data_IF_556842295628
#
_entry.id   IF_556842295628
#
_cell.length_a   1.000
_cell.length_b   1.000
_cell.length_c   1.000
_cell.angle_alpha   90.00
_cell.angle_beta   90.00
_cell.angle_gamma   90.00
#
_symmetry.space_group_name_H-M   'P 1'
#
loop_
_entity.id
_entity.type
_entity.pdbx_description
1 polymer ?
#
# COMPACT_ATOMS: atom_id res chain seq x y z
N UNK A 1 -11.38 -6.18 12.81
CA UNK A 1 -10.12 -6.52 11.99
C UNK A 1 -11.28 -7.50 10.37
N UNK A 2 -11.88 -8.35 10.99
CA UNK A 2 -12.81 -9.11 9.87
C UNK A 2 -14.24 -8.14 8.90
N UNK A 3 -14.43 -7.21 9.80
CA UNK A 3 -15.33 -6.56 9.29
C UNK A 3 -14.44 -5.25 8.07
N UNK A 4 -13.12 -4.80 8.79
CA UNK A 4 -12.32 -3.58 7.78
C UNK A 4 -11.98 -5.46 6.56
N UNK A 5 -11.38 -6.31 6.57
CA UNK A 5 -11.30 -7.03 5.56
C UNK A 5 -12.11 -7.73 4.62
N UNK A 6 -13.13 -7.35 5.17
CA UNK A 6 -14.54 -7.79 4.20
C UNK A 6 -14.82 -6.64 3.18
N UNK A 7 -14.22 -5.44 4.05
CA UNK A 7 -14.86 -4.09 3.15
C UNK A 7 -13.98 -3.77 2.04
N UNK A 8 -12.26 -3.87 2.37
CA UNK A 8 -11.41 -3.75 1.47
C UNK A 8 -10.54 -4.82 0.75
N UNK A 9 -11.17 -5.96 0.58
CA UNK A 9 -10.48 -7.41 0.26
C UNK A 9 -9.21 -7.63 0.92
N UNK A 10 -8.96 -7.48 1.98
CA UNK A 10 -7.78 -7.54 2.73
C UNK A 10 -7.87 -8.90 3.00
N UNK A 11 -6.43 -9.90 3.23
CA UNK A 11 -6.28 -10.95 4.05
C UNK A 11 -5.85 -10.44 5.23
N UNK A 12 -6.03 -11.06 6.37
CA UNK A 12 -6.39 -11.22 7.85
C UNK A 12 -5.59 -12.15 8.25
N UNK A 13 -4.50 -11.99 9.01
CA UNK A 13 -3.59 -12.24 10.24
C UNK A 13 -4.23 -12.52 11.46
N UNK A 14 -5.23 -13.29 11.95
CA UNK A 14 -5.69 -12.79 13.58
C UNK A 14 -4.94 -13.68 14.13
N UNK A 15 -4.82 -13.51 15.64
CA UNK A 15 -3.61 -13.88 16.93
C UNK A 15 -4.13 -15.02 17.23
N UNK A 16 -5.52 -15.48 17.83
CA UNK A 16 -5.73 -16.75 18.15
C UNK A 16 -5.76 -17.52 16.83
N UNK A 17 -6.59 -17.31 15.63
CA UNK A 17 -5.98 -18.47 14.49
C UNK A 17 -4.62 -18.86 14.19
N UNK A 18 -4.08 -17.83 14.43
CA UNK A 18 -2.32 -17.78 13.61
C UNK A 18 -2.10 -18.83 15.03
N UNK A 19 -2.22 -18.93 16.28
CA UNK A 19 -1.47 -19.22 17.34
C UNK A 19 -2.35 -20.94 17.65
N UNK A 20 -3.41 -20.88 17.33
CA UNK A 20 -3.79 -22.46 17.12
C UNK A 20 -3.10 -23.13 15.56
N UNK A 21 -3.12 -22.91 14.64
CA UNK A 21 -2.41 -22.98 13.47
C UNK A 21 -1.20 -23.31 13.89
N UNK A 22 -0.36 -23.08 14.55
CA UNK A 22 1.32 -23.18 15.09
C UNK A 22 1.45 -23.82 16.18
N UNK A 23 -0.18 -24.37 16.75
CA UNK A 23 -0.20 -24.94 18.23
C UNK A 23 0.57 -24.43 19.37
N UNK A 24 0.93 -22.84 19.05
CA UNK A 24 1.52 -21.85 20.40
C UNK A 24 1.17 -21.19 21.35
N UNK A 25 1.56 -22.07 22.25
CA UNK A 25 0.98 -21.78 23.69
C UNK A 25 1.77 -21.18 24.62
N UNK A 26 2.73 -20.44 24.34
CA UNK A 26 3.89 -19.85 24.69
C UNK A 26 3.48 -18.34 24.78
N UNK A 27 3.03 -17.83 25.83
CA UNK A 27 2.75 -16.50 26.39
C UNK A 27 3.91 -15.61 27.36
N UNK A 28 4.62 -16.47 27.42
CA UNK A 28 5.89 -15.54 28.20
C UNK A 28 6.18 -14.21 27.05
N UNK A 29 6.85 -13.54 27.74
CA UNK A 29 7.45 -12.53 26.90
C UNK A 29 8.07 -12.52 25.44
N UNK A 30 9.33 -13.22 25.89
CA UNK A 30 10.12 -13.63 24.97
C UNK A 30 9.31 -14.83 23.76
N UNK A 31 8.40 -15.52 24.31
CA UNK A 31 7.28 -16.44 23.20
C UNK A 31 6.77 -15.38 22.79
N UNK A 32 6.05 -14.45 23.67
CA UNK A 32 4.78 -13.32 21.97
C UNK A 32 5.79 -12.77 21.63
N UNK A 33 6.94 -12.05 21.99
CA UNK A 33 8.30 -11.42 21.02
C UNK A 33 8.20 -12.36 19.44
N UNK A 34 8.89 -13.46 19.71
CA UNK A 34 9.29 -14.32 18.76
C UNK A 34 7.89 -14.75 18.34
N UNK A 35 7.05 -15.02 18.62
CA UNK A 35 5.61 -15.11 18.08
C UNK A 35 5.14 -13.96 17.10
N UNK A 36 5.29 -12.55 17.53
CA UNK A 36 4.92 -11.40 16.74
C UNK A 36 5.47 -10.76 15.82
N UNK A 37 7.33 -11.39 16.00
CA UNK A 37 8.21 -10.77 15.22
C UNK A 37 8.22 -12.11 14.01
N UNK A 38 7.94 -13.54 13.92
CA UNK A 38 7.24 -14.15 13.33
C UNK A 38 6.13 -14.00 11.97
N UNK A 39 5.13 -13.57 12.52
CA UNK A 39 4.05 -12.79 11.82
C UNK A 39 4.36 -12.18 11.50
N UNK A 40 5.51 -10.79 11.33
CA UNK A 40 5.97 -9.36 10.81
C UNK A 40 6.22 -10.00 9.77
N UNK A 41 7.57 -10.69 9.62
CA UNK A 41 8.26 -11.56 8.68
C UNK A 41 6.93 -12.11 7.28
N UNK A 42 5.80 -12.82 8.25
CA UNK A 42 4.76 -13.50 7.09
C UNK A 42 3.92 -12.45 6.61
N UNK A 43 3.44 -11.62 6.99
CA UNK A 43 2.71 -10.16 6.81
C UNK A 43 3.86 -9.81 5.75
N UNK A 44 5.11 -9.38 5.76
CA UNK A 44 5.95 -9.01 4.81
C UNK A 44 5.88 -9.58 3.41
N UNK A 45 5.62 -11.00 3.48
CA UNK A 45 5.72 -11.72 2.29
C UNK A 45 4.12 -11.97 2.00
N UNK A 46 3.42 -11.52 2.67
CA UNK A 46 2.30 -12.01 2.16
C UNK A 46 1.54 -10.34 1.46
N UNK A 47 2.25 -8.93 1.70
CA UNK A 47 1.94 -7.94 1.20
C UNK A 47 2.56 -7.57 0.17
N UNK A 48 3.43 -8.37 -0.21
CA UNK A 48 4.19 -8.12 -1.85
C UNK A 48 2.52 -8.44 -2.93
N UNK A 49 1.45 -9.04 -2.27
CA UNK A 49 0.34 -9.88 -3.25
C UNK A 49 -1.31 -8.97 -2.96
N UNK A 50 -1.15 -8.67 -1.65
CA UNK A 50 -2.25 -8.23 -1.32
C UNK A 50 -2.16 -7.45 0.12
N UNK A 51 -2.87 -6.30 0.47
CA UNK A 51 -3.11 -6.00 1.69
C UNK A 51 -3.25 -6.85 2.71
N UNK A 52 -2.89 -6.52 3.89
CA UNK A 52 -2.97 -7.10 5.34
C UNK A 52 -2.90 -6.68 6.20
N UNK A 53 -3.56 -7.48 7.18
CA UNK A 53 -4.52 -7.27 8.15
C UNK A 53 -4.08 -7.57 9.61
N UNK A 54 -3.14 -7.19 9.98
CA UNK A 54 -2.95 -7.90 11.51
C UNK A 54 -3.33 -7.57 12.57
N UNK A 55 -4.27 -8.27 12.92
CA UNK A 55 -4.85 -8.29 14.60
C UNK A 55 -4.09 -9.25 15.64
N UNK A 56 -3.34 -8.85 16.29
CA UNK A 56 -3.08 -9.15 17.21
C UNK A 56 -2.52 -8.51 18.78
N UNK A 57 -2.35 -8.90 19.76
CA UNK A 57 -2.28 -7.81 21.13
C UNK A 57 -0.43 -7.93 21.00
N UNK A 58 -0.14 -6.51 21.02
CA UNK A 58 1.23 -6.28 20.59
C UNK A 58 1.82 -4.84 21.86
N UNK A 59 1.92 -6.11 23.66
CA UNK A 59 2.07 -5.24 24.50
C UNK A 59 3.18 -4.44 24.53
N UNK A 60 4.40 -5.15 23.93
CA UNK A 60 5.59 -4.48 24.72
C UNK A 60 6.08 -2.79 23.17
N UNK A 61 6.69 -2.19 23.88
CA UNK A 61 7.30 -0.77 22.58
C UNK A 61 8.20 -1.15 21.67
N UNK A 62 9.34 -2.15 22.76
CA UNK A 62 10.38 -2.24 22.13
C UNK A 62 10.08 -3.58 20.62
N UNK A 63 8.65 -4.41 20.98
CA UNK A 63 8.73 -5.63 20.04
C UNK A 63 7.51 -4.44 19.24
N UNK A 64 7.21 -3.49 18.88
CA UNK A 64 6.37 -2.71 18.16
C UNK A 64 7.60 -2.40 17.13
N UNK A 65 8.65 -1.78 17.78
CA UNK A 65 9.44 -1.06 17.15
C UNK A 65 10.06 -1.79 16.27
N UNK A 66 10.61 -3.35 16.81
CA UNK A 66 10.82 -4.34 15.83
C UNK A 66 10.08 -4.28 14.54
N UNK A 67 9.14 -4.64 14.77
CA UNK A 67 8.03 -5.28 13.73
C UNK A 67 8.09 -3.98 12.52
N UNK A 68 8.05 -3.02 13.17
CA UNK A 68 8.10 -1.97 11.83
C UNK A 68 8.84 -1.81 10.90
N UNK A 69 10.64 -2.43 12.10
CA UNK A 69 11.94 -2.28 10.89
C UNK A 69 11.73 -3.34 10.19
N UNK A 70 11.12 -4.32 10.50
CA UNK A 70 10.83 -5.79 9.73
C UNK A 70 9.73 -5.56 8.17
N UNK A 71 8.82 -4.76 8.08
CA UNK A 71 7.52 -4.61 7.21
C UNK A 71 7.91 -3.49 6.54
N UNK A 72 7.10 -3.37 5.38
CA UNK A 72 7.66 -2.16 4.78
C UNK A 72 6.94 -1.05 4.82
N UNK A 73 8.18 0.28 4.46
CA UNK A 73 7.73 1.63 4.75
C UNK A 73 6.36 2.22 4.82
N UNK A 74 5.72 1.02 4.12
CA UNK A 74 4.06 1.92 4.06
C UNK A 74 3.41 0.99 5.06
N UNK A 75 3.73 0.24 5.96
CA UNK A 75 3.20 -0.25 7.10
C UNK A 75 2.01 0.59 8.32
N UNK A 76 1.31 0.32 8.47
CA UNK A 76 0.27 1.41 9.44
C UNK A 76 0.21 0.75 10.48
N UNK A 77 0.67 1.66 11.88
CA UNK A 77 0.24 0.65 12.69
C UNK A 77 -1.29 1.50 13.61
N UNK A 78 -1.62 0.73 13.71
CA UNK A 78 -3.45 1.50 14.49
C UNK A 78 -3.81 0.75 15.40
N UNK A 79 -3.71 1.96 16.85
CA UNK A 79 -4.25 1.95 18.22
C UNK A 79 -5.52 1.84 18.14
N UNK A 80 -6.15 0.18 18.56
CA UNK A 80 -7.18 0.05 19.20
C UNK A 80 -7.53 0.39 21.04
N UNK A 81 -7.85 1.88 21.40
CA UNK A 81 -7.58 2.16 22.52
C UNK A 81 -9.18 1.93 23.47
N UNK A 82 -8.63 0.94 24.35
CA UNK A 82 -9.78 0.94 25.09
C UNK A 82 -9.39 0.73 26.67
N UNK A 83 -10.26 1.55 27.76
CA UNK A 83 -9.77 1.20 29.19
C UNK A 83 -9.58 -0.11 29.49
N UNK A 84 -8.43 -0.58 30.36
CA UNK A 84 -8.42 -1.53 31.58
C UNK A 84 -10.02 -2.17 31.56
N UNK A 85 -10.62 -0.94 32.36
CA UNK A 85 -12.05 -1.27 33.03
C UNK A 85 -13.19 -1.41 31.95
N UNK A 86 -13.09 -1.33 30.93
CA UNK A 86 -14.07 -1.42 29.77
C UNK A 86 -13.80 -2.65 29.38
N UNK A 87 -12.68 -3.20 28.90
CA UNK A 87 -12.73 -4.84 29.25
C UNK A 87 -12.29 -5.62 29.71
N UNK A 88 -12.60 -4.71 31.25
CA UNK A 88 -12.60 -6.12 32.47
C UNK A 88 -14.29 -6.23 32.15
N UNK A 89 -15.32 -5.13 31.83
CA UNK A 89 -16.42 -5.24 32.09
C UNK A 89 -17.30 -5.63 30.98
N UNK A 90 -16.22 -5.64 29.71
CA UNK A 90 -16.94 -6.73 28.94
C UNK A 90 -16.89 -8.15 28.74
N UNK A 91 -15.29 -8.41 29.31
CA UNK A 91 -15.25 -9.77 29.72
C UNK A 91 -15.91 -11.00 28.74
N UNK A 92 -15.82 -10.78 27.59
CA UNK A 92 -16.58 -11.31 26.42
C UNK A 92 -16.09 -13.07 26.63
N UNK A 93 -15.03 -13.63 26.79
CA UNK A 93 -14.17 -15.05 27.12
C UNK A 93 -13.85 -15.34 28.19
N UNK A 94 -14.48 -14.48 29.36
CA UNK A 94 -14.43 -14.66 30.77
C UNK A 94 -12.81 -15.05 31.39
N UNK A 95 -12.12 -14.33 30.47
CA UNK A 95 -10.52 -14.44 30.59
C UNK A 95 -9.78 -13.57 31.71
N UNK A 96 -10.61 -12.15 31.65
CA UNK A 96 -10.04 -11.08 32.41
C UNK A 96 -10.50 -11.28 34.10
N UNK A 97 -11.84 -12.16 34.69
CA UNK A 97 -12.28 -12.92 35.49
C UNK A 97 -11.00 -14.18 36.19
N UNK A 98 -10.28 -14.83 35.25
CA UNK A 98 -9.54 -15.75 35.45
C UNK A 98 -8.57 -15.66 35.63
N UNK A 99 -7.74 -14.06 34.85
CA UNK A 99 -6.64 -13.84 35.15
C UNK A 99 -6.52 -13.11 36.62
N UNK A 100 -7.73 -12.36 36.91
CA UNK A 100 -7.68 -11.69 38.45
C UNK A 100 -7.42 -12.72 39.28
N UNK A 101 -8.34 -13.70 39.60
CA UNK A 101 -8.04 -15.16 39.82
C UNK A 101 -6.43 -15.88 40.41
N UNK A 102 -5.92 -15.42 39.26
CA UNK A 102 -4.17 -16.03 38.92
C UNK A 102 -4.69 -17.29 38.45
N UNK A 103 -5.40 -17.61 37.85
CA UNK A 103 -5.83 -19.02 37.06
C UNK A 103 -5.06 -18.78 36.00
N UNK A 104 -4.82 -17.62 35.20
CA UNK A 104 -3.71 -17.03 34.10
C UNK A 104 -2.60 -16.77 34.35
N UNK A 105 -1.46 -17.18 34.11
CA UNK A 105 -0.44 -16.28 33.89
C UNK A 105 -0.60 -15.10 33.15
N UNK A 106 0.34 -13.77 33.06
CA UNK A 106 1.26 -13.36 31.87
C UNK A 106 0.26 -12.83 31.18
N UNK A 107 -1.22 -12.12 32.10
CA UNK A 107 -2.23 -11.65 31.49
C UNK A 107 -1.91 -10.06 30.86
N UNK A 108 -1.76 -10.20 29.63
CA UNK A 108 -2.09 -8.08 29.38
C UNK A 108 -3.19 -7.36 30.03
N UNK A 109 -2.12 -6.56 30.97
CA UNK A 109 -2.61 -5.52 31.47
C UNK A 109 -3.43 -5.94 33.20
N UNK A 110 -3.13 -7.06 33.30
CA UNK A 110 -3.28 -7.71 34.85
C UNK A 110 -2.18 -7.98 35.44
N UNK A 111 -1.42 -9.39 34.71
CA UNK A 111 0.03 -9.65 35.44
C UNK A 111 1.05 -9.62 34.49
N UNK A 112 0.83 -9.16 32.98
CA UNK A 112 1.71 -8.59 32.50
C UNK A 112 1.83 -7.03 31.85
N UNK A 113 2.68 -6.21 31.28
CA UNK A 113 2.63 -4.94 31.22
C UNK A 113 1.93 -4.61 29.99
N UNK A 114 1.46 -3.65 29.75
CA UNK A 114 0.78 -3.14 28.25
C UNK A 114 1.37 -1.49 27.99
N UNK A 115 2.62 -1.42 27.17
CA UNK A 115 2.83 -0.43 27.25
C UNK A 115 2.09 0.76 25.53
N UNK A 116 1.64 1.72 26.43
CA UNK A 116 1.33 2.84 25.22
C UNK A 116 2.13 2.57 24.34
N UNK A 117 1.58 2.74 23.36
CA UNK A 117 2.25 3.06 21.86
C UNK A 117 2.35 4.27 21.68
N UNK A 118 3.20 4.67 21.56
CA UNK A 118 4.46 6.07 21.35
C UNK A 118 4.12 6.60 19.64
N UNK A 119 3.83 5.86 18.53
CA UNK A 119 3.97 6.47 17.67
C UNK A 119 2.46 5.16 16.69
N UNK A 120 1.43 5.18 17.27
CA UNK A 120 0.17 4.58 16.51
C UNK A 120 0.39 5.66 15.53
N UNK A 121 -0.13 5.67 13.95
CA UNK A 121 -0.37 6.58 13.19
C UNK A 121 -2.21 6.53 13.00
N UNK A 122 -2.90 5.94 13.70
CA UNK A 122 -4.16 6.20 14.15
C UNK A 122 -4.49 5.29 15.30
N UNK A 123 -5.53 6.06 15.98
CA UNK A 123 -6.05 5.22 17.33
C UNK A 123 -7.63 4.91 16.66
N UNK A 124 -8.55 3.94 17.23
CA UNK A 124 -9.28 4.31 17.27
C UNK A 124 -10.18 3.78 18.65
N UNK A 125 -10.75 4.57 18.83
CA UNK A 125 -11.68 4.14 20.40
C UNK A 125 -12.77 3.18 20.11
N UNK A 126 -12.20 2.33 20.95
CA UNK A 126 -13.64 1.18 21.14
C UNK A 126 -14.30 1.06 22.93
N UNK A 127 -14.01 2.20 23.33
CA UNK A 127 -14.67 2.43 24.79
C UNK A 127 -16.57 2.12 24.87
N UNK A 128 -17.11 2.54 23.44
CA UNK A 128 -18.46 1.95 23.45
C UNK A 128 -19.32 4.06 23.11
N UNK A 129 -18.69 4.88 23.21
CA UNK A 129 -18.97 6.33 22.94
C UNK A 129 -19.19 6.45 21.75
N UNK A 130 -20.02 7.49 21.59
CA UNK A 130 -20.41 8.05 20.14
C UNK A 130 -19.53 7.83 18.86
N UNK A 131 -19.51 7.34 17.83
CA UNK A 131 -18.50 7.24 17.04
C UNK A 131 -17.27 5.81 16.86
N UNK A 132 -17.54 4.66 18.12
CA UNK A 132 -16.73 4.26 18.44
C UNK A 132 -17.45 2.21 18.12
N UNK A 133 -18.42 2.53 17.16
CA UNK A 133 -18.72 1.24 16.80
C UNK A 133 -18.08 0.70 15.55
N UNK A 134 -17.95 -0.39 15.53
CA UNK A 134 -17.40 -1.16 14.29
C UNK A 134 -17.53 -0.74 13.23
N UNK A 135 -18.88 -0.47 12.47
CA UNK A 135 -18.84 0.29 10.75
C UNK A 135 -18.04 1.51 11.46
N UNK A 136 -18.17 2.10 12.16
CA UNK A 136 -17.26 4.26 12.47
C UNK A 136 -15.99 3.59 12.82
N UNK A 137 -15.24 2.70 13.67
CA UNK A 137 -14.16 2.09 13.07
C UNK A 137 -13.23 1.81 11.53
N UNK A 138 -14.37 1.28 10.99
CA UNK A 138 -14.38 0.75 9.56
C UNK A 138 -13.71 1.64 8.80
N UNK A 139 -14.60 2.72 8.97
CA UNK A 139 -15.05 4.04 8.62
C UNK A 139 -13.58 4.91 8.58
N UNK A 140 -13.29 4.90 9.71
CA UNK A 140 -12.05 5.89 9.82
C UNK A 140 -10.53 4.91 9.45
N UNK A 141 -11.19 3.50 8.91
CA UNK A 141 -9.75 3.06 8.32
C UNK A 141 -9.52 3.36 6.62
N UNK A 142 -10.76 3.93 6.55
CA UNK A 142 -10.99 3.68 4.46
C UNK A 142 -9.96 4.56 3.97
N UNK A 143 -9.44 5.69 4.97
CA UNK A 143 -8.40 6.22 3.77
C UNK A 143 -6.68 5.72 4.45
N UNK A 144 -6.75 4.86 5.41
CA UNK A 144 -5.31 3.98 4.71
C UNK A 144 -5.47 3.14 3.29
N UNK A 145 -6.88 2.67 3.00
CA UNK A 145 -7.14 2.19 2.01
C UNK A 145 -7.39 2.62 0.69
N UNK A 146 -7.63 3.85 1.17
CA UNK A 146 -7.96 4.62 0.02
C UNK A 146 -6.35 4.58 -1.00
N UNK A 147 -6.74 3.95 -2.17
CA UNK A 147 -5.55 4.09 -3.14
C UNK A 147 -5.67 5.33 -3.91
N UNK A 148 -4.83 6.31 -4.01
CA UNK A 148 -4.99 7.74 -4.87
C UNK A 148 -5.90 7.01 -6.37
N UNK A 149 -6.45 7.88 -6.78
CA UNK A 149 -7.05 7.94 -8.22
C UNK A 149 -5.72 8.05 -9.38
N UNK A 150 -5.78 7.02 -9.85
CA UNK A 150 -4.33 6.82 -10.76
C UNK A 150 -4.50 7.25 -12.25
N UNK A 151 -4.06 8.32 -13.19
CA UNK A 151 -4.29 8.82 -14.41
C UNK A 151 -3.61 8.07 -14.96
N UNK A 152 -4.22 7.10 -15.90
CA UNK A 152 -3.81 6.27 -17.30
C UNK A 152 -3.18 7.08 -18.10
N UNK A 153 -2.30 6.95 -18.89
CA UNK A 153 -1.27 7.79 -19.60
C UNK A 153 -1.13 6.44 -21.43
N UNK A 154 -1.94 5.92 -21.68
CA UNK A 154 -1.54 5.07 -22.65
C UNK A 154 -0.59 5.17 -24.01
N UNK A 155 0.23 4.91 -24.46
CA UNK A 155 1.09 5.10 -25.24
C UNK A 155 2.39 4.05 -25.38
N UNK A 156 3.03 4.35 -26.69
CA UNK A 156 4.18 3.14 -27.43
C UNK A 156 5.70 3.58 -26.36
N UNK A 157 5.92 4.91 -26.33
CA UNK A 157 6.64 4.98 -25.38
C UNK A 157 8.41 4.98 -25.88
N UNK A 158 8.51 5.36 -27.30
CA UNK A 158 9.53 4.81 -28.01
C UNK A 158 10.34 6.02 -28.39
N UNK A 159 10.97 6.88 -28.30
CA UNK A 159 11.71 6.40 -26.38
C UNK A 159 10.69 7.31 -25.43
N UNK A 160 11.08 7.25 -24.14
CA UNK A 160 10.46 8.61 -23.58
C UNK A 160 11.34 9.78 -23.59
N UNK A 161 10.55 10.71 -23.89
CA UNK A 161 11.28 12.29 -24.30
C UNK A 161 10.41 13.15 -23.49
N UNK A 162 11.02 14.11 -23.26
CA UNK A 162 10.35 15.28 -22.51
C UNK A 162 9.16 15.89 -22.36
N UNK A 163 8.30 15.43 -23.98
CA UNK A 163 6.78 15.29 -24.01
C UNK A 163 6.16 14.46 -23.17
N UNK A 164 6.88 13.20 -22.81
CA UNK A 164 6.16 12.55 -22.30
C UNK A 164 6.26 12.60 -20.49
N UNK A 165 7.01 13.32 -20.70
CA UNK A 165 7.91 13.56 -19.17
C UNK A 165 6.66 14.71 -18.81
N UNK A 166 6.46 15.46 -19.49
CA UNK A 166 5.48 16.94 -19.61
C UNK A 166 4.57 16.33 -19.28
N UNK A 167 3.63 15.36 -19.97
CA UNK A 167 2.53 14.73 -19.13
C UNK A 167 2.04 13.75 -18.28
N UNK A 168 3.20 13.46 -17.63
CA UNK A 168 3.58 12.61 -16.57
C UNK A 168 3.62 13.70 -15.24
N UNK A 169 4.48 14.34 -15.23
CA UNK A 169 4.88 15.50 -14.13
C UNK A 169 3.59 16.40 -13.80
N UNK A 170 2.63 16.84 -15.53
CA UNK A 170 1.49 17.73 -15.18
C UNK A 170 0.60 16.92 -14.40
N UNK A 171 0.47 15.70 -14.02
CA UNK A 171 -0.32 15.46 -13.43
C UNK A 171 -0.24 14.59 -12.12
N UNK A 172 1.59 14.90 -11.64
CA UNK A 172 1.88 14.62 -10.43
C UNK A 172 1.57 16.13 -9.62
N UNK A 173 2.43 16.83 -10.57
CA UNK A 173 1.95 17.80 -10.10
C UNK A 173 0.32 18.34 -8.99
N UNK A 174 -0.50 17.72 -9.88
CA UNK A 174 -1.92 17.96 -9.12
C UNK A 174 -1.92 16.60 -8.30
N UNK A 175 -0.85 16.32 -7.72
CA UNK A 175 -1.11 15.07 -6.22
C UNK A 175 -1.43 14.13 -6.83
N UNK A 176 -1.56 13.39 -8.17
CA UNK A 176 -2.21 12.24 -8.36
C UNK A 176 -1.26 10.99 -8.66
N UNK A 177 -1.31 9.68 -8.96
CA UNK A 177 -0.77 8.72 -8.86
C UNK A 177 -0.61 8.54 -10.64
N UNK A 178 0.57 8.17 -11.52
CA UNK A 178 0.39 7.99 -12.82
C UNK A 178 0.54 6.63 -13.18
N UNK A 179 -0.51 5.85 -14.08
CA UNK A 179 -0.34 4.93 -15.01
C UNK A 179 0.69 4.93 -16.23
N UNK A 180 1.48 4.52 -16.12
CA UNK A 180 2.35 4.68 -17.94
C UNK A 180 1.65 3.01 -18.66
N UNK A 181 0.75 3.54 -19.43
CA UNK A 181 0.18 2.30 -20.09
C UNK A 181 1.16 2.11 -21.59
N UNK A 182 2.07 0.74 -21.40
CA UNK A 182 3.30 0.96 -22.48
C UNK A 182 2.30 -0.11 -23.33
N UNK A 183 2.15 0.34 -24.75
CA UNK A 183 1.10 -0.83 -25.59
C UNK A 183 2.64 -1.82 -25.80
N UNK A 184 1.90 -3.21 -26.13
CA UNK A 184 2.54 -4.11 -26.35
C UNK A 184 3.00 -4.14 -27.79
N UNK A 185 3.51 -3.45 -28.68
CA UNK A 185 3.73 -2.94 -29.88
C UNK A 185 5.34 -4.17 -30.64
N UNK A 186 5.29 -4.91 -31.33
CA UNK A 186 6.40 -5.64 -32.33
C UNK A 186 7.63 -4.67 -32.13
N UNK A 187 8.13 -5.13 -32.51
CA UNK A 187 10.02 -4.33 -32.39
C UNK A 187 9.53 -4.26 -34.23
N UNK A 188 10.14 -3.12 -34.51
CA UNK A 188 10.11 -2.26 -35.83
C UNK A 188 11.22 -1.16 -36.05
N UNK A 189 10.93 -0.83 -37.16
CA UNK A 189 11.68 0.32 -37.72
C UNK A 189 11.32 1.54 -37.03
N UNK A 190 10.29 1.87 -36.68
CA UNK A 190 9.49 2.67 -36.28
C UNK A 190 9.26 2.61 -34.36
N UNK A 191 9.48 1.37 -34.33
CA UNK A 191 9.33 1.06 -32.59
C UNK A 191 10.60 0.23 -32.08
N UNK A 192 11.28 1.24 -32.14
CA UNK A 192 12.96 -0.14 -32.15
C UNK A 192 12.91 -0.11 -30.68
N UNK A 193 12.55 -0.39 -29.55
CA UNK A 193 12.48 -0.31 -28.06
C UNK A 193 11.46 -1.61 -27.80
N UNK A 194 11.88 -2.91 -27.36
CA UNK A 194 11.26 -3.72 -26.61
C UNK A 194 9.81 -2.83 -25.35
N UNK A 195 9.11 -3.85 -25.42
CA UNK A 195 8.61 -3.53 -23.95
C UNK A 195 9.26 -3.34 -22.93
N UNK A 196 10.13 -4.54 -22.83
CA UNK A 196 10.72 -4.49 -21.57
C UNK A 196 11.69 -3.51 -21.33
N UNK A 197 12.36 -2.93 -22.22
CA UNK A 197 13.27 -1.62 -22.31
C UNK A 197 12.71 -0.31 -22.22
N UNK A 198 11.27 -0.21 -23.14
CA UNK A 198 10.61 0.92 -22.55
C UNK A 198 10.06 0.95 -21.00
N UNK A 199 9.95 -0.29 -20.65
CA UNK A 199 9.60 -0.32 -19.25
C UNK A 199 10.54 0.23 -18.27
N UNK A 200 12.08 -0.36 -18.74
CA UNK A 200 12.99 0.23 -18.10
C UNK A 200 12.97 1.66 -17.90
N UNK A 201 12.82 1.92 -18.69
CA UNK A 201 13.18 3.90 -18.93
C UNK A 201 12.52 4.29 -17.92
N UNK A 202 11.42 4.31 -18.02
CA UNK A 202 10.08 4.89 -17.38
C UNK A 202 10.71 4.58 -15.84
N UNK A 203 10.57 3.00 -15.35
CA UNK A 203 11.09 3.07 -14.01
C UNK A 203 12.05 3.60 -13.53
N UNK A 204 13.29 3.48 -14.49
CA UNK A 204 14.55 4.01 -14.33
C UNK A 204 14.42 5.44 -14.11
N UNK A 205 13.46 6.49 -14.59
CA UNK A 205 13.46 7.37 -14.56
C UNK A 205 12.65 8.03 -13.61
N UNK A 206 11.63 7.29 -12.88
CA UNK A 206 11.13 7.49 -11.85
C UNK A 206 10.76 6.76 -10.37
N UNK A 207 12.39 6.46 -10.12
CA UNK A 207 12.44 5.80 -8.98
C UNK A 207 11.30 5.75 -7.84
N UNK A 208 11.23 7.19 -7.36
CA UNK A 208 10.84 7.73 -5.91
C UNK A 208 9.41 8.76 -6.26
N UNK A 209 9.01 8.17 -7.53
CA UNK A 209 7.74 8.61 -7.52
C UNK A 209 6.37 7.62 -7.80
N UNK A 210 5.32 8.38 -7.72
CA UNK A 210 3.80 7.93 -7.87
C UNK A 210 3.66 7.51 -9.40
N UNK A 211 4.51 7.04 -10.30
CA UNK A 211 4.49 6.25 -11.43
C UNK A 211 4.41 4.99 -11.79
N UNK A 212 3.61 4.43 -11.99
CA UNK A 212 3.97 3.01 -12.21
C UNK A 212 3.94 2.96 -13.87
N UNK A 213 4.86 1.40 -13.96
CA UNK A 213 4.79 1.23 -15.90
C UNK A 213 3.79 0.46 -16.01
N UNK A 214 2.66 0.15 -16.57
CA UNK A 214 2.18 -1.08 -16.91
C UNK A 214 2.25 -1.49 -18.44
N UNK A 215 3.02 -2.76 -18.70
CA UNK A 215 2.75 -3.67 -20.09
C UNK A 215 0.88 -3.58 -20.58
N UNK A 216 0.26 -3.41 -21.68
CA UNK A 216 -0.95 -3.26 -22.01
C UNK A 216 -0.90 -3.80 -23.39
N UNK A 217 -1.93 -4.86 -23.67
CA UNK A 217 -2.25 -5.45 -25.24
C UNK A 217 -1.74 -3.73 -26.20
N UNK A 218 -1.81 -4.53 -27.34
CA UNK A 218 -1.68 -3.33 -28.04
C UNK A 218 -3.24 -2.98 -28.64
N UNK A 219 -3.68 -1.58 -28.12
CA UNK A 219 -5.18 -1.60 -28.06
C UNK A 219 -5.55 -0.62 -29.50
N UNK A 220 -6.74 -0.68 -30.25
CA UNK A 220 -7.16 -0.40 -31.18
C UNK A 220 -7.99 1.03 -30.56
N UNK A 221 -8.70 0.81 -29.79
CA UNK A 221 -9.62 1.90 -28.96
C UNK A 221 -10.09 1.46 -27.43
N UNK A 222 -10.71 2.80 -26.75
CA UNK A 222 -10.80 2.47 -25.67
C UNK A 222 -12.35 3.05 -25.59
N UNK A 223 -13.46 1.64 -25.13
CA UNK A 223 -14.60 1.55 -25.22
C UNK A 223 -15.37 1.57 -24.08
N UNK A 224 -16.00 2.82 -23.46
CA UNK A 224 -16.47 2.60 -22.15
C UNK A 224 -17.80 3.43 -22.03
N UNK A 225 -18.47 2.59 -20.90
CA UNK A 225 -20.16 2.38 -20.72
C UNK A 225 -20.26 3.87 -20.09
N UNK A 226 -21.48 3.95 -20.05
CA UNK A 226 -22.08 5.19 -18.80
C UNK A 226 -21.74 4.98 -17.50
N UNK A 227 -21.23 6.48 -16.85
CA UNK A 227 -20.94 6.21 -15.19
C UNK A 227 -19.90 5.23 -15.10
N UNK A 228 -18.55 5.14 -15.77
CA UNK A 228 -17.28 4.44 -15.10
C UNK A 228 -17.02 4.73 -14.28
N UNK A 229 -17.02 6.10 -13.83
CA UNK A 229 -16.37 6.63 -12.65
C UNK A 229 -15.06 7.54 -13.22
N UNK A 230 -14.70 7.47 -13.55
CA UNK A 230 -13.48 8.31 -14.73
C UNK A 230 -14.31 8.77 -15.97
N UNK A 231 -12.79 10.27 -15.61
CA UNK A 231 -12.59 11.12 -17.25
C UNK A 231 -11.93 10.42 -18.37
N UNK A 232 -12.47 11.11 -19.46
CA UNK A 232 -11.67 10.75 -20.36
C UNK A 232 -10.86 12.48 -21.01
N UNK A 233 -9.63 12.94 -21.10
CA UNK A 233 -9.38 14.41 -20.94
C UNK A 233 -8.04 14.13 -22.40
N UNK A 234 -8.53 14.93 -23.40
CA UNK A 234 -7.25 15.12 -23.76
C UNK A 234 -6.32 16.23 -23.15
N UNK A 235 -4.92 16.46 -23.56
CA UNK A 235 -4.13 17.25 -23.09
C UNK A 235 -3.89 18.57 -24.25
N UNK A 236 -4.90 19.56 -23.86
CA UNK A 236 -4.80 20.62 -25.04
C UNK A 236 -3.79 21.60 -24.65
N UNK A 237 -3.62 21.93 -23.42
CA UNK A 237 -2.86 22.81 -22.90
C UNK A 237 -0.94 22.48 -22.59
N UNK A 238 -0.85 21.84 -24.15
CA UNK A 238 0.32 21.55 -24.19
C UNK A 238 1.15 23.03 -24.65
N UNK A 239 2.60 22.61 -24.00
CA UNK A 239 3.50 23.86 -24.45
C UNK A 239 3.90 23.75 -25.95
N UNK A 240 3.93 25.13 -26.44
CA UNK A 240 4.17 24.78 -28.19
C UNK A 240 5.62 24.57 -28.53
N UNK A 241 6.58 24.42 -27.15
CA UNK A 241 7.89 23.67 -27.37
C UNK A 241 8.14 22.17 -26.99
N UNK A 242 6.47 21.87 -26.25
CA UNK A 242 6.86 20.40 -25.93
C UNK A 242 5.97 19.91 -27.08
N UNK A 243 5.18 20.69 -27.47
CA UNK A 243 4.25 19.37 -28.58
C UNK A 243 4.95 19.77 -29.60
N UNK A 244 6.26 20.48 -29.69
CA UNK A 244 7.10 19.99 -31.41
C UNK A 244 8.13 18.99 -30.93
N UNK A 245 8.02 17.99 -30.02
CA UNK A 245 8.63 17.10 -29.43
C UNK A 245 8.30 15.80 -30.28
N UNK A 246 8.55 15.20 -30.83
CA UNK A 246 8.16 13.96 -31.14
C UNK A 246 9.50 12.62 -31.14
N UNK A 247 8.83 11.54 -30.42
CA UNK A 247 9.78 9.99 -30.53
C UNK A 247 10.20 10.18 -32.15
N UNK A 248 9.73 10.25 -33.33
CA UNK A 248 10.87 10.12 -34.71
C UNK A 248 11.83 10.99 -34.85
N UNK A 249 11.44 12.66 -34.10
CA UNK A 249 12.71 13.43 -34.37
C UNK A 249 13.78 13.08 -33.14
N UNK A 250 13.66 12.51 -31.85
CA UNK A 250 14.52 11.89 -31.01
C UNK A 250 15.15 10.80 -31.79
N UNK A 251 14.97 10.17 -32.16
CA UNK A 251 15.57 9.13 -32.47
C UNK A 251 16.41 9.54 -33.94
N UNK A 252 15.77 10.56 -34.54
CA UNK A 252 16.90 11.45 -35.66
C UNK A 252 17.47 12.04 -35.43
N UNK A 253 17.89 11.86 -33.99
CA UNK A 253 19.49 12.77 -33.44
C UNK A 253 18.72 14.02 -32.60
N UNK A 254 17.78 14.41 -32.41
CA UNK A 254 17.58 15.44 -31.70
C UNK A 254 17.75 14.96 -30.07
N UNK A 255 18.68 14.31 -29.78
CA UNK A 255 18.78 13.72 -27.78
C UNK A 255 18.56 15.02 -26.78
N UNK A 256 18.70 16.03 -27.06
CA UNK A 256 18.93 17.42 -26.27
C UNK A 256 17.01 16.96 -25.66
N UNK A 257 16.08 16.26 -26.23
CA UNK A 257 14.57 16.42 -25.51
C UNK A 257 14.79 15.10 -24.78
N UNK A 258 15.73 14.65 -24.28
CA UNK A 258 16.05 13.43 -23.59
C UNK A 258 16.84 13.42 -22.65
N UNK A 259 16.39 13.13 -21.18
CA UNK A 259 16.72 13.16 -19.72
C UNK A 259 18.08 12.01 -19.65
N UNK A 260 18.62 12.49 -18.82
CA UNK A 260 20.31 11.97 -18.62
C UNK A 260 19.65 10.41 -18.43
N UNK A 261 19.46 9.90 -17.64
CA UNK A 261 18.38 8.68 -16.84
C UNK A 261 18.15 7.52 -18.52
N UNK A 262 17.05 8.29 -19.07
CA UNK A 262 16.96 7.97 -20.40
C UNK A 262 18.03 7.24 -21.18
N UNK A 263 18.71 8.35 -21.74
CA UNK A 263 19.75 8.22 -22.56
C UNK A 263 20.65 6.78 -22.22
N UNK A 264 20.90 6.48 -20.91
CA UNK A 264 21.57 5.01 -20.44
C UNK A 264 21.01 3.63 -21.51
N UNK A 265 19.39 3.91 -21.96
CA UNK A 265 18.62 3.23 -22.72
C UNK A 265 19.38 2.87 -24.42
N UNK A 266 19.37 3.93 -24.63
CA UNK A 266 19.85 4.57 -26.08
C UNK A 266 21.24 4.27 -26.62
#
# INVERSE_FOLDING_TARGET
>A
AMAAAKRFGCEVLDGDTIRDFFANRDFSREGRARHLLGIAKMAKMISKHTDVLCSFITPYEDVREKILEILPDNAVMVHVSTSLEVCEDRDVKGLYAKARTGEIANFTGISDPFDEPKCAHLTLDSSGSEGSTVDDMVDQLAHLFEKPKAVLLPGRWQPLHVGHEWLIQRELDQGKRVVVGIRDTPVSDSDPFSTDVRKRMIEHRYTDENVEAWVMPDIEAISYGRKVGYQVREADDIPPEIFAVSATGVRGGNKANVSERVMEFM
#
